data_IF_664943639738
#
_entry.id   IF_664943639738
#
_cell.length_a   1.000
_cell.length_b   1.000
_cell.length_c   1.000
_cell.angle_alpha   90.00
_cell.angle_beta   90.00
_cell.angle_gamma   90.00
#
_symmetry.space_group_name_H-M   'P 1'
#
loop_
_entity.id
_entity.type
_entity.pdbx_description
1 polymer ?
#
# COMPACT_ATOMS: atom_id res chain seq x y z
N UNK A 1 -24.48 11.11 -56.56
CA UNK A 1 -23.94 9.99 -55.80
C UNK A 1 -24.14 10.23 -54.49
N UNK A 2 -25.65 9.43 -53.87
CA UNK A 2 -24.90 9.64 -52.01
C UNK A 2 -24.21 8.55 -51.59
N UNK A 3 -23.42 9.05 -51.21
CA UNK A 3 -22.54 7.94 -50.30
C UNK A 3 -23.35 7.91 -48.85
N UNK A 4 -23.72 6.42 -48.79
CA UNK A 4 -24.27 5.91 -47.60
C UNK A 4 -23.76 5.96 -46.58
N UNK A 5 -23.90 6.30 -44.87
CA UNK A 5 -23.14 6.11 -44.02
C UNK A 5 -22.65 4.94 -43.22
N UNK A 6 -21.78 4.50 -43.48
CA UNK A 6 -21.34 3.08 -42.75
C UNK A 6 -21.41 3.38 -40.95
N UNK A 7 -22.04 3.05 -39.79
CA UNK A 7 -21.30 2.86 -38.98
C UNK A 7 -20.24 2.74 -38.41
N UNK A 8 -19.33 3.06 -37.69
CA UNK A 8 -18.18 2.24 -37.31
C UNK A 8 -18.51 1.69 -36.04
N UNK A 9 -18.63 0.25 -36.27
CA UNK A 9 -18.76 -0.81 -35.19
C UNK A 9 -17.43 -1.53 -34.73
N UNK A 10 -17.35 -0.88 -33.18
CA UNK A 10 -16.07 -1.05 -32.81
C UNK A 10 -16.48 -2.54 -31.87
N UNK A 11 -15.73 -3.77 -32.18
CA UNK A 11 -15.42 -4.89 -30.86
C UNK A 11 -15.40 -4.59 -29.68
N UNK A 12 -15.21 -3.86 -29.09
CA UNK A 12 -15.31 -3.13 -27.79
C UNK A 12 -16.75 -2.86 -27.07
N UNK A 13 -17.10 -4.98 -26.74
CA UNK A 13 -18.21 -5.08 -26.22
C UNK A 13 -17.51 -4.77 -24.64
N UNK A 14 -17.80 -3.65 -23.66
CA UNK A 14 -17.71 -3.51 -22.38
C UNK A 14 -17.99 -4.43 -21.40
N UNK A 15 -17.00 -5.57 -21.30
CA UNK A 15 -17.48 -6.95 -20.82
C UNK A 15 -15.94 -6.33 -19.42
N UNK A 16 -16.50 -6.01 -18.15
CA UNK A 16 -15.85 -5.51 -17.26
C UNK A 16 -15.32 -7.33 -17.30
N UNK A 17 -15.36 -8.28 -17.16
CA UNK A 17 -14.85 -9.68 -16.84
C UNK A 17 -13.99 -9.86 -18.14
N UNK A 18 -13.61 -8.45 -19.23
CA UNK A 18 -12.64 -9.21 -20.29
C UNK A 18 -11.02 -9.00 -19.39
N UNK A 19 -10.38 -9.91 -20.32
CA UNK A 19 -9.10 -10.02 -19.76
C UNK A 19 -8.17 -8.55 -19.85
N UNK A 20 -8.71 -7.83 -20.71
CA UNK A 20 -7.89 -6.67 -20.92
C UNK A 20 -8.38 -5.62 -20.50
N UNK A 21 -9.69 -6.10 -19.20
CA UNK A 21 -9.73 -4.85 -18.74
C UNK A 21 -10.29 -5.32 -17.21
N UNK A 22 -9.36 -6.33 -16.58
CA UNK A 22 -9.41 -7.07 -15.51
C UNK A 22 -8.38 -5.75 -14.66
N UNK A 23 -9.12 -5.32 -13.85
CA UNK A 23 -8.35 -4.51 -12.45
C UNK A 23 -8.37 -5.07 -10.79
N UNK A 24 -8.72 -6.54 -11.14
CA UNK A 24 -8.65 -6.97 -9.88
C UNK A 24 -7.11 -7.25 -9.18
N UNK A 25 -6.99 -7.21 -7.98
CA UNK A 25 -5.48 -7.81 -7.51
C UNK A 25 -4.84 -9.47 -7.58
N UNK A 26 -4.36 -9.95 -8.32
CA UNK A 26 -3.88 -10.67 -8.31
C UNK A 26 -3.81 -12.02 -7.33
N UNK A 27 -4.46 -13.23 -7.14
CA UNK A 27 -4.02 -13.92 -5.87
C UNK A 27 -2.67 -14.12 -5.16
N UNK A 28 -1.66 -13.86 -5.93
CA UNK A 28 -0.44 -14.39 -5.32
C UNK A 28 0.44 -13.39 -4.19
N UNK A 29 -0.82 -12.36 -4.67
CA UNK A 29 -0.07 -10.79 -3.35
C UNK A 29 -1.38 -11.05 -2.38
N UNK A 30 -2.61 -11.24 -2.74
CA UNK A 30 -3.38 -11.54 -1.19
C UNK A 30 -3.20 -11.61 -0.06
N UNK A 31 -2.09 -12.62 0.22
CA UNK A 31 -1.71 -12.96 1.45
C UNK A 31 -0.55 -11.74 2.03
N UNK A 32 -0.12 -11.02 1.11
CA UNK A 32 0.68 -9.82 1.47
C UNK A 32 0.16 -8.61 1.60
N UNK A 33 -1.18 -8.59 1.21
CA UNK A 33 -2.00 -7.74 1.14
C UNK A 33 -3.05 -7.72 2.50
N UNK A 34 -3.09 -8.86 2.99
CA UNK A 34 -3.88 -9.09 4.42
C UNK A 34 -2.88 -9.50 5.25
N UNK A 35 -1.96 -9.69 5.21
CA UNK A 35 -0.87 -9.61 6.50
C UNK A 35 -0.29 -8.21 6.65
N UNK A 36 -0.24 -6.89 5.68
CA UNK A 36 -0.25 -5.48 5.65
C UNK A 36 -1.32 -5.00 6.42
N UNK A 37 -2.42 -5.53 5.82
CA UNK A 37 -3.95 -4.57 7.05
C UNK A 37 -4.09 -5.32 8.68
N UNK A 38 -3.51 -6.58 8.65
CA UNK A 38 -3.76 -7.15 10.05
C UNK A 38 -2.38 -6.24 10.60
N UNK A 39 -1.20 -6.20 10.08
CA UNK A 39 0.06 -5.11 11.26
C UNK A 39 -0.35 -3.84 11.51
N UNK A 40 -1.06 -3.02 10.25
CA UNK A 40 -1.84 -1.47 10.57
C UNK A 40 -2.65 -2.03 11.58
N UNK A 41 -3.33 -2.71 11.67
CA UNK A 41 -4.63 -3.28 12.94
C UNK A 41 -3.99 -2.96 14.02
N UNK A 42 -3.04 -4.24 14.03
CA UNK A 42 -2.81 -4.48 15.22
C UNK A 42 -1.40 -3.83 15.99
N UNK A 43 -0.54 -3.01 14.86
CA UNK A 43 1.09 -2.56 15.47
C UNK A 43 0.97 -1.23 15.47
N UNK A 44 0.36 -0.87 13.74
CA UNK A 44 0.65 0.67 13.38
C UNK A 44 -0.41 1.59 14.03
N UNK A 45 -1.97 1.24 14.08
CA UNK A 45 -2.90 1.86 14.92
C UNK A 45 -2.57 1.88 16.08
N UNK A 46 -2.42 1.32 16.98
CA UNK A 46 -2.12 1.68 18.55
C UNK A 46 -1.05 2.48 18.53
N UNK A 47 0.07 1.92 17.79
CA UNK A 47 1.28 2.53 18.48
C UNK A 47 1.26 4.15 17.52
N UNK A 48 0.31 4.21 16.47
CA UNK A 48 0.14 5.81 15.95
C UNK A 48 -0.30 6.34 17.41
N UNK A 49 -1.39 6.24 18.24
CA UNK A 49 -1.60 6.49 19.29
C UNK A 49 -1.08 7.32 20.48
N UNK A 50 0.01 6.23 20.45
CA UNK A 50 0.97 6.62 21.94
C UNK A 50 2.24 7.78 20.80
N UNK A 51 2.69 7.65 19.58
CA UNK A 51 3.16 8.30 19.20
C UNK A 51 2.75 10.09 19.11
N UNK A 52 1.20 10.23 18.55
CA UNK A 52 0.99 11.51 18.83
C UNK A 52 0.84 11.68 20.31
N UNK A 53 0.47 11.31 21.13
CA UNK A 53 0.41 11.38 22.95
C UNK A 53 2.07 11.94 23.43
N UNK A 54 3.01 11.06 22.74
CA UNK A 54 4.32 11.50 22.90
C UNK A 54 4.70 12.93 22.23
N UNK A 55 4.02 13.03 21.29
CA UNK A 55 4.15 14.38 20.39
C UNK A 55 3.54 15.78 20.90
N UNK A 56 2.33 15.53 21.82
CA UNK A 56 2.05 16.67 22.54
C UNK A 56 2.78 17.53 23.44
N UNK A 57 3.94 17.34 23.20
CA UNK A 57 5.35 17.65 24.38
C UNK A 57 6.24 18.63 23.90
N UNK A 58 6.30 19.00 22.63
CA UNK A 58 6.75 19.03 21.04
C UNK A 58 6.95 20.96 21.31
N UNK A 59 7.96 21.18 21.67
CA UNK A 59 8.79 22.78 21.29
C UNK A 59 8.35 23.19 19.69
N UNK A 60 8.77 22.36 19.23
CA UNK A 60 9.40 22.91 17.66
C UNK A 60 8.39 21.49 16.56
N UNK A 61 7.06 21.72 15.81
CA UNK A 61 6.26 20.98 15.05
C UNK A 61 6.97 20.47 14.33
N UNK A 62 8.05 20.56 13.54
CA UNK A 62 9.17 19.91 13.23
C UNK A 62 9.80 18.72 13.43
N UNK A 63 10.13 18.56 15.13
CA UNK A 63 11.34 17.64 15.32
C UNK A 63 10.00 16.70 15.93
N UNK A 64 11.02 15.17 15.99
CA UNK A 64 10.00 14.42 16.98
C UNK A 64 11.21 14.23 18.64
N UNK A 65 10.14 14.04 19.31
CA UNK A 65 10.75 13.66 20.46
C UNK A 65 11.71 12.33 20.17
N UNK A 66 12.49 12.00 21.59
CA UNK A 66 12.97 10.84 21.93
C UNK A 66 12.21 9.19 21.82
N UNK A 67 11.01 9.83 22.08
CA UNK A 67 10.34 8.87 22.75
C UNK A 67 9.21 8.64 21.63
N UNK A 68 9.29 9.52 20.64
CA UNK A 68 8.53 9.30 19.19
C UNK A 68 9.10 8.52 18.27
N UNK A 69 10.30 8.92 18.68
CA UNK A 69 11.53 8.15 16.98
C UNK A 69 11.26 6.55 17.93
N UNK A 70 11.54 6.46 19.86
CA UNK A 70 11.59 5.19 19.97
C UNK A 70 10.40 4.27 19.71
N UNK A 71 9.42 4.69 19.82
CA UNK A 71 7.97 4.11 19.64
C UNK A 71 8.19 3.68 17.73
N UNK A 72 8.64 4.65 16.88
CA UNK A 72 8.68 4.06 15.39
C UNK A 72 9.59 3.49 14.90
N UNK A 73 10.65 3.36 15.63
CA UNK A 73 12.25 2.30 15.62
C UNK A 73 11.64 0.99 15.86
N UNK A 74 10.62 0.86 17.01
CA UNK A 74 10.12 -0.47 17.75
C UNK A 74 9.23 -0.90 16.60
N UNK A 75 8.80 0.15 15.99
CA UNK A 75 7.35 -0.68 15.21
C UNK A 75 8.25 -1.09 13.60
N UNK A 76 9.36 -0.40 12.90
CA UNK A 76 9.78 -0.98 12.07
C UNK A 76 10.76 -1.63 11.98
N UNK A 77 11.32 -2.28 13.59
CA UNK A 77 11.84 -3.27 13.75
C UNK A 77 11.11 -4.99 13.78
N UNK A 78 9.44 -4.51 14.22
CA UNK A 78 9.02 -4.99 14.48
C UNK A 78 8.61 -5.76 12.59
N UNK A 79 8.34 -4.80 11.88
CA UNK A 79 8.03 -5.02 10.67
C UNK A 79 8.90 -5.83 9.57
N UNK A 80 10.63 -5.59 10.02
CA UNK A 80 12.06 -5.89 9.70
C UNK A 80 11.14 -7.35 9.72
N UNK A 81 11.00 -8.28 11.09
CA UNK A 81 10.56 -9.34 11.75
C UNK A 81 9.80 -10.28 11.33
N UNK A 82 8.81 -9.52 10.63
CA UNK A 82 7.54 -9.78 10.33
C UNK A 82 7.73 -10.42 8.24
N UNK A 83 8.26 -9.67 7.51
CA UNK A 83 9.08 -9.56 6.50
C UNK A 83 7.84 -8.17 5.52
N UNK A 84 7.33 -7.09 6.26
CA UNK A 84 7.25 -6.29 5.92
C UNK A 84 7.63 -5.31 5.48
N UNK A 85 9.07 -5.04 5.71
CA UNK A 85 10.33 -4.58 5.36
C UNK A 85 10.45 -3.84 3.94
N UNK A 86 10.02 -3.28 2.98
CA UNK A 86 10.67 -2.80 2.21
C UNK A 86 10.40 -3.81 1.13
N UNK A 87 9.04 -4.45 1.05
CA UNK A 87 8.22 -6.06 0.20
C UNK A 87 8.16 -4.78 -1.11
N UNK A 88 8.19 -3.66 -1.49
CA UNK A 88 7.74 -3.05 -2.92
C UNK A 88 8.94 -3.03 -3.35
N UNK A 89 10.30 -3.44 -2.82
CA UNK A 89 12.15 -3.57 -3.73
C UNK A 89 11.26 -5.24 -4.67
N UNK A 90 11.81 -5.05 -5.70
CA UNK A 90 12.02 -5.67 -6.68
C UNK A 90 12.92 -7.35 -5.64
N UNK A 91 12.60 -8.22 -6.02
CA UNK A 91 13.56 -9.30 -5.68
C UNK A 91 14.60 -9.13 -6.44
N UNK A 92 15.71 -9.79 -5.53
CA UNK A 92 17.38 -8.79 -6.10
C UNK A 92 17.82 -9.90 -6.99
N UNK A 93 17.66 -11.02 -6.63
CA UNK A 93 18.01 -12.38 -7.86
C UNK A 93 17.51 -12.14 -9.29
N UNK A 94 15.60 -12.51 -9.28
CA UNK A 94 15.11 -12.41 -10.35
C UNK A 94 14.44 -10.75 -10.69
N UNK A 95 14.59 -9.67 -10.51
CA UNK A 95 14.33 -8.08 -10.78
C UNK A 95 13.13 -8.40 -10.85
N UNK A 96 12.07 -9.56 -10.43
CA UNK A 96 10.65 -9.02 -10.39
C UNK A 96 10.22 -8.89 -8.93
N UNK A 97 9.06 -7.34 -9.14
CA UNK A 97 8.91 -6.91 -8.02
C UNK A 97 7.17 -7.08 -7.71
N UNK A 98 6.48 -6.56 -7.23
CA UNK A 98 5.21 -6.39 -6.73
C UNK A 98 4.65 -5.33 -8.35
N UNK A 99 3.56 -6.06 -8.92
CA UNK A 99 3.02 -5.26 -9.94
C UNK A 99 2.93 -3.86 -9.42
N UNK A 100 2.50 -2.88 -10.50
CA UNK A 100 1.78 -1.74 -10.36
C UNK A 100 0.27 -1.86 -9.64
N UNK A 101 -0.38 -2.71 -10.31
CA UNK A 101 -2.13 -2.77 -10.08
C UNK A 101 -1.75 -3.44 -8.13
N UNK A 102 -1.38 -4.36 -8.12
CA UNK A 102 -1.25 -4.66 -6.62
C UNK A 102 -0.50 -4.07 -5.63
N UNK A 103 0.26 -2.97 -5.98
CA UNK A 103 0.70 -2.39 -4.93
C UNK A 103 -0.38 -1.15 -4.58
N UNK A 104 -1.17 -0.73 -5.95
CA UNK A 104 -2.37 0.14 -5.75
C UNK A 104 -3.22 0.12 -4.57
N UNK A 105 -3.53 -1.48 -4.39
CA UNK A 105 -4.74 -2.13 -3.52
C UNK A 105 -3.91 -1.96 -2.18
N UNK A 106 -2.26 -2.39 -2.01
CA UNK A 106 -1.74 -2.15 -1.01
C UNK A 106 -1.36 -0.79 -0.46
N UNK A 107 -1.17 -0.01 -1.36
CA UNK A 107 -0.97 1.63 -0.92
C UNK A 107 -2.26 2.25 -0.60
N UNK A 108 -3.06 1.71 -1.08
CA UNK A 108 -4.83 2.28 -0.50
C UNK A 108 -4.90 2.23 1.34
N UNK A 109 -4.23 1.01 1.51
CA UNK A 109 -4.64 0.58 2.93
C UNK A 109 -3.25 1.17 3.80
N UNK A 110 -2.58 1.44 3.21
CA UNK A 110 -1.11 2.16 4.11
C UNK A 110 -1.66 3.83 4.03
N UNK A 111 -2.43 4.00 3.32
CA UNK A 111 -3.15 5.56 3.24
C UNK A 111 -4.12 5.66 4.12
N UNK A 112 -4.50 4.85 4.91
CA UNK A 112 -5.73 4.90 5.89
C UNK A 112 -4.96 5.12 7.26
N UNK A 113 -3.99 4.52 7.29
CA UNK A 113 -3.02 5.09 8.42
C UNK A 113 -1.82 5.83 8.33
N UNK A 114 -1.99 7.08 8.71
CA UNK A 114 -0.86 8.37 8.88
C UNK A 114 0.89 8.02 8.95
N UNK A 115 0.83 6.87 10.37
CA UNK A 115 2.27 6.42 9.88
C UNK A 115 2.08 5.31 9.52
N UNK A 116 1.55 4.38 8.46
CA UNK A 116 2.07 2.80 7.84
C UNK A 116 3.08 2.76 7.04
N UNK A 117 3.25 4.10 5.94
CA UNK A 117 4.05 3.89 4.86
C UNK A 117 5.96 4.33 5.29
N UNK A 118 5.43 4.98 7.26
CA UNK A 118 6.81 5.72 7.85
C UNK A 118 7.73 4.01 8.09
N UNK A 119 7.03 3.20 8.49
CA UNK A 119 7.19 1.78 9.31
C UNK A 119 7.56 0.84 8.41
N UNK A 120 6.74 0.73 7.60
CA UNK A 120 7.45 -0.08 6.29
C UNK A 120 7.55 -0.18 5.24
#
# INVERSE_FOLDING_TARGET
MKHAYVPRTTNYTLNPGDELNDLRMSDKVRPLYDHVKQFIRDTVDPMSVEFYRAGEKKTNRWSFTDEQLAILQKAKDKAKEVGLWNFFLPDAETGEGLNNLDYAYIAAELGKSPLASETM
#
